data_IF_754608960082
#
_entry.id   IF_754608960082
#
_cell.length_a   1.000
_cell.length_b   1.000
_cell.length_c   1.000
_cell.angle_alpha   90.00
_cell.angle_beta   90.00
_cell.angle_gamma   90.00
#
_symmetry.space_group_name_H-M   'P 1'
#
loop_
_entity.id
_entity.type
_entity.pdbx_description
1 polymer ?
#
# COMPACT_ATOMS: atom_id res chain seq x y z
N UNK A 1 -19.28 2.25 -24.43
CA UNK A 1 -18.15 2.80 -25.06
C UNK A 1 -16.65 2.15 -24.68
N UNK A 2 -16.46 1.33 -25.43
CA UNK A 2 -14.93 0.60 -24.55
C UNK A 2 -13.99 1.56 -25.83
N UNK A 3 -12.95 1.85 -24.88
CA UNK A 3 -12.18 3.06 -25.51
C UNK A 3 -11.23 1.86 -26.56
N UNK A 4 -11.02 2.36 -27.54
CA UNK A 4 -10.09 1.59 -28.45
C UNK A 4 -8.57 0.68 -27.53
N UNK A 5 -8.25 -0.25 -27.34
CA UNK A 5 -7.10 -0.54 -26.56
C UNK A 5 -5.87 0.18 -27.25
N UNK A 6 -5.34 0.30 -26.14
CA UNK A 6 -3.94 1.65 -26.63
C UNK A 6 -2.60 0.61 -26.91
N UNK A 7 -2.07 1.00 -28.11
CA UNK A 7 -1.16 0.14 -28.16
C UNK A 7 0.24 0.40 -27.47
N UNK A 8 0.66 -0.43 -27.07
CA UNK A 8 1.48 -0.14 -26.25
C UNK A 8 3.23 -0.24 -26.96
N UNK A 9 4.05 0.91 -26.40
CA UNK A 9 5.10 1.28 -26.81
C UNK A 9 6.45 -0.20 -26.18
N UNK A 10 6.44 -1.23 -27.09
CA UNK A 10 7.75 -1.99 -26.92
C UNK A 10 8.60 -2.14 -27.72
N UNK A 11 9.84 -2.42 -26.73
CA UNK A 11 11.01 -2.07 -27.88
C UNK A 11 11.78 -3.81 -27.29
N UNK A 12 12.87 -3.66 -28.63
CA UNK A 12 13.58 -5.20 -28.36
C UNK A 12 14.81 -4.62 -28.64
N UNK A 13 15.69 -5.60 -28.06
CA UNK A 13 17.58 -5.33 -28.08
C UNK A 13 17.59 -5.94 -29.57
N UNK A 14 18.92 -5.62 -30.29
CA UNK A 14 19.76 -6.63 -31.08
C UNK A 14 19.23 -7.66 -31.25
N UNK A 15 20.04 -8.65 -29.81
CA UNK A 15 20.01 -9.27 -29.67
C UNK A 15 18.87 -10.48 -29.52
N UNK A 16 17.68 -9.97 -29.18
CA UNK A 16 16.45 -10.46 -28.96
C UNK A 16 15.87 -10.90 -29.98
N UNK A 17 16.19 -9.56 -30.99
CA UNK A 17 15.87 -9.32 -32.21
C UNK A 17 16.07 -10.56 -33.09
N UNK A 18 17.43 -10.63 -32.79
CA UNK A 18 18.10 -12.09 -34.08
C UNK A 18 17.30 -12.98 -33.38
N UNK A 19 17.05 -13.37 -32.07
CA UNK A 19 16.67 -15.13 -31.66
C UNK A 19 15.39 -14.96 -31.88
N UNK A 20 14.24 -13.66 -32.07
CA UNK A 20 13.43 -14.32 -31.96
C UNK A 20 12.88 -14.05 -34.23
N UNK A 21 13.62 -13.44 -34.47
CA UNK A 21 13.73 -13.35 -35.78
C UNK A 21 14.28 -14.75 -36.68
N UNK A 22 15.13 -15.27 -36.10
CA UNK A 22 15.69 -16.87 -36.12
C UNK A 22 14.45 -17.82 -35.85
N UNK A 23 13.81 -17.38 -34.98
CA UNK A 23 12.89 -18.65 -34.57
C UNK A 23 11.61 -18.54 -35.46
N UNK A 24 11.09 -17.42 -35.79
CA UNK A 24 9.98 -17.19 -36.83
C UNK A 24 10.50 -17.48 -38.52
N UNK A 25 11.97 -16.93 -39.14
CA UNK A 25 11.93 -17.33 -39.82
C UNK A 25 12.53 -19.38 -40.46
N UNK A 26 12.60 -20.28 -39.21
CA UNK A 26 12.44 -21.56 -38.97
C UNK A 26 11.01 -22.15 -39.54
N UNK A 27 9.67 -21.27 -39.51
CA UNK A 27 8.85 -21.37 -40.29
C UNK A 27 8.26 -22.02 -38.59
N UNK A 28 8.12 -21.67 -37.81
CA UNK A 28 7.52 -22.09 -36.64
C UNK A 28 6.37 -21.49 -35.89
N UNK A 29 6.47 -20.48 -36.19
CA UNK A 29 5.25 -18.99 -36.78
C UNK A 29 5.35 -18.10 -37.32
N UNK A 30 4.07 -17.09 -38.03
CA UNK A 30 4.52 -16.05 -38.48
C UNK A 30 4.81 -14.54 -37.33
N UNK A 31 4.51 -15.00 -36.14
CA UNK A 31 4.24 -14.11 -34.96
C UNK A 31 4.32 -14.44 -33.82
N UNK A 32 5.07 -13.80 -33.07
CA UNK A 32 5.18 -13.98 -31.43
C UNK A 32 3.96 -13.17 -30.01
N UNK A 33 3.56 -14.44 -29.76
CA UNK A 33 2.86 -13.98 -28.34
C UNK A 33 3.53 -13.41 -27.42
N UNK A 34 3.42 -12.17 -27.05
CA UNK A 34 3.92 -11.67 -25.40
C UNK A 34 2.96 -11.73 -24.44
N UNK A 35 2.85 -12.54 -23.44
CA UNK A 35 1.46 -12.37 -22.56
C UNK A 35 2.42 -12.03 -21.11
N UNK A 36 1.44 -10.99 -20.68
CA UNK A 36 2.01 -10.57 -19.02
C UNK A 36 0.78 -10.79 -17.99
N UNK A 37 1.32 -11.47 -17.36
CA UNK A 37 -0.26 -11.67 -16.15
C UNK A 37 -0.16 -10.57 -15.11
N UNK A 38 -1.19 -10.72 -14.25
CA UNK A 38 -1.33 -9.63 -13.04
C UNK A 38 -0.51 -9.38 -12.21
N UNK A 39 0.93 -10.31 -12.37
CA UNK A 39 1.84 -10.50 -11.70
C UNK A 39 3.02 -9.65 -12.23
N UNK A 40 3.05 -9.47 -13.29
CA UNK A 40 4.11 -9.12 -14.40
C UNK A 40 4.96 -10.29 -15.01
N UNK A 41 4.76 -11.24 -14.93
CA UNK A 41 5.07 -12.34 -15.22
C UNK A 41 5.19 -12.46 -17.18
N UNK A 42 6.38 -12.33 -17.71
CA UNK A 42 6.29 -12.79 -18.92
C UNK A 42 6.25 -13.91 -19.48
N UNK A 43 6.23 -14.08 -21.11
CA UNK A 43 6.25 -15.30 -21.37
C UNK A 43 5.63 -15.16 -22.97
N UNK A 44 6.39 -15.55 -23.93
CA UNK A 44 6.52 -15.47 -25.31
C UNK A 44 6.56 -16.70 -26.14
N UNK A 45 5.55 -16.64 -27.26
CA UNK A 45 4.56 -18.04 -27.62
C UNK A 45 4.56 -17.67 -29.06
N UNK A 46 5.16 -19.03 -29.86
CA UNK A 46 5.14 -18.81 -30.89
C UNK A 46 3.47 -19.48 -31.22
N UNK A 47 2.70 -18.55 -31.31
CA UNK A 47 1.34 -18.76 -31.83
C UNK A 47 0.83 -17.94 -32.93
N UNK A 48 -0.19 -18.04 -33.74
CA UNK A 48 -0.97 -17.45 -34.44
C UNK A 48 -2.07 -16.76 -34.33
N UNK A 49 -2.09 -15.18 -34.63
CA UNK A 49 -3.46 -14.27 -34.25
C UNK A 49 -4.81 -14.73 -34.03
N UNK A 50 -4.90 -14.60 -33.07
CA UNK A 50 -6.58 -14.27 -32.81
C UNK A 50 -7.37 -13.22 -32.80
N UNK A 51 -8.35 -13.32 -33.18
CA UNK A 51 -9.18 -12.10 -32.72
C UNK A 51 -9.30 -11.43 -31.36
N UNK A 52 -8.98 -10.10 -31.65
CA UNK A 52 -9.12 -9.26 -30.63
C UNK A 52 -7.68 -8.91 -30.01
N UNK A 53 -6.76 -9.57 -30.87
CA UNK A 53 -5.16 -9.12 -30.18
C UNK A 53 -4.68 -7.84 -30.46
N UNK A 54 -4.42 -6.98 -29.78
CA UNK A 54 -3.30 -5.48 -29.93
C UNK A 54 -2.11 -6.21 -30.90
N UNK A 55 -1.49 -5.88 -31.94
CA UNK A 55 -0.63 -5.81 -32.52
C UNK A 55 0.06 -4.66 -32.31
N UNK A 56 1.12 -5.22 -32.04
CA UNK A 56 2.69 -4.37 -31.97
C UNK A 56 3.26 -4.54 -32.80
N UNK A 57 3.63 -3.73 -33.82
CA UNK A 57 4.87 -3.94 -34.88
C UNK A 57 6.16 -3.11 -33.84
N UNK A 58 7.59 -3.88 -34.02
CA UNK A 58 8.62 -3.05 -33.39
C UNK A 58 9.27 -2.57 -34.65
N UNK A 59 10.21 -2.19 -33.87
CA UNK A 59 11.08 -1.06 -35.13
C UNK A 59 11.60 -1.88 -36.00
N UNK A 60 11.89 -3.06 -35.86
CA UNK A 60 12.96 -4.08 -37.19
C UNK A 60 11.82 -5.74 -37.55
N UNK A 61 10.40 -5.12 -37.63
CA UNK A 61 9.48 -6.12 -38.50
C UNK A 61 9.48 -7.15 -37.77
N UNK A 62 9.43 -7.27 -36.51
CA UNK A 62 8.81 -8.67 -35.46
C UNK A 62 7.59 -8.21 -35.28
N UNK A 63 6.13 -8.90 -35.20
CA UNK A 63 5.45 -8.24 -34.81
C UNK A 63 4.80 -9.50 -33.68
N UNK A 64 4.82 -8.23 -32.66
CA UNK A 64 4.27 -9.03 -31.39
C UNK A 64 2.63 -9.00 -31.31
N UNK A 65 2.14 -10.35 -30.61
CA UNK A 65 0.69 -10.24 -30.34
C UNK A 65 0.20 -10.40 -29.09
N UNK A 66 -0.58 -9.14 -28.59
CA UNK A 66 -0.79 -9.03 -27.08
C UNK A 66 -2.58 -9.45 -26.67
N UNK A 67 -3.29 -10.16 -25.80
CA UNK A 67 -4.28 -9.91 -25.44
C UNK A 67 -4.57 -8.34 -24.81
N UNK A 68 -5.18 -8.10 -25.25
CA UNK A 68 -6.20 -6.37 -24.29
C UNK A 68 -5.74 -6.33 -22.53
N UNK A 69 -5.16 -7.24 -21.77
CA UNK A 69 -4.87 -7.17 -20.71
C UNK A 69 -3.43 -6.88 -20.98
N UNK A 70 -2.47 -8.04 -21.67
CA UNK A 70 -1.15 -7.79 -21.62
C UNK A 70 -0.82 -6.58 -22.06
N UNK A 71 -1.61 -5.85 -23.43
CA UNK A 71 -1.41 -5.06 -23.58
C UNK A 71 -1.23 -3.54 -22.85
N UNK A 72 -2.04 -4.03 -21.90
CA UNK A 72 -2.36 -2.60 -20.81
C UNK A 72 -1.19 -2.82 -19.83
N UNK A 73 -0.26 -3.48 -19.83
CA UNK A 73 0.81 -3.89 -18.43
C UNK A 73 1.98 -3.76 -19.79
N UNK A 74 2.44 -3.28 -20.96
CA UNK A 74 3.32 -3.91 -21.90
C UNK A 74 4.11 -2.42 -22.24
N UNK A 75 3.33 -1.06 -22.01
CA UNK A 75 3.54 0.26 -22.75
C UNK A 75 5.37 0.46 -21.57
N UNK A 76 5.92 0.53 -22.95
CA UNK A 76 7.28 1.25 -22.73
C UNK A 76 8.29 -0.17 -22.18
N UNK A 77 7.63 -1.55 -22.50
CA UNK A 77 8.47 -2.21 -22.27
C UNK A 77 9.34 -2.38 -22.81
N UNK A 78 10.85 -3.15 -22.27
CA UNK A 78 12.38 -3.35 -23.33
C UNK A 78 12.30 -4.88 -23.19
N UNK A 79 12.54 -5.47 -24.16
CA UNK A 79 12.84 -7.03 -23.86
C UNK A 79 14.72 -6.99 -24.86
N UNK A 80 14.77 -8.25 -23.29
CA UNK A 80 16.82 -8.40 -23.94
C UNK A 80 16.99 -9.59 -24.00
N UNK A 81 18.08 -10.10 -24.83
CA UNK A 81 17.94 -11.86 -24.79
C UNK A 81 19.11 -11.80 -24.12
N UNK A 82 19.92 -12.21 -23.43
CA UNK A 82 21.07 -12.60 -22.23
C UNK A 82 21.75 -13.60 -22.32
N UNK A 83 23.13 -13.74 -22.53
CA UNK A 83 23.84 -14.96 -22.41
C UNK A 83 24.44 -14.74 -21.39
N UNK A 84 24.63 -15.71 -19.93
CA UNK A 84 25.11 -15.72 -19.02
C UNK A 84 26.11 -16.97 -18.80
N UNK A 85 26.74 -16.95 -17.56
CA UNK A 85 27.88 -18.54 -17.64
C UNK A 85 26.64 -19.50 -17.02
N UNK A 86 25.24 -19.25 -16.66
CA UNK A 86 24.20 -20.08 -16.02
C UNK A 86 23.34 -20.15 -16.98
N UNK A 87 23.11 -19.44 -17.87
CA UNK A 87 22.57 -19.82 -18.93
C UNK A 87 22.15 -18.61 -20.08
N UNK A 88 20.56 -18.96 -21.51
CA UNK A 88 20.70 -17.61 -22.17
C UNK A 88 19.39 -17.95 -22.07
N UNK A 89 18.98 -16.22 -22.35
CA UNK A 89 17.61 -16.59 -21.84
C UNK A 89 16.92 -14.61 -22.28
N UNK A 90 15.70 -14.65 -22.75
CA UNK A 90 14.89 -13.53 -22.37
C UNK A 90 15.03 -12.98 -21.38
N UNK A 91 15.35 -11.16 -20.89
CA UNK A 91 15.42 -10.61 -20.25
C UNK A 91 14.39 -9.65 -20.09
N UNK A 92 13.41 -9.01 -19.32
CA UNK A 92 12.17 -8.10 -19.53
C UNK A 92 12.25 -6.54 -18.64
N UNK A 93 12.60 -5.93 -19.14
CA UNK A 93 12.35 -4.59 -18.26
C UNK A 93 11.25 -3.54 -18.30
N UNK A 94 10.21 -3.97 -17.36
CA UNK A 94 8.74 -3.65 -17.48
C UNK A 94 8.71 -2.34 -16.33
N UNK A 95 8.18 -1.51 -17.55
CA UNK A 95 8.56 -0.28 -16.02
C UNK A 95 7.42 0.04 -14.85
N UNK A 96 6.14 -1.06 -15.68
CA UNK A 96 4.67 -0.93 -15.26
C UNK A 96 4.75 -1.90 -13.97
N UNK A 97 5.64 -3.01 -13.98
CA UNK A 97 6.19 -3.73 -13.18
C UNK A 97 6.00 -3.27 -12.00
N UNK A 98 4.81 -3.12 -10.61
CA UNK A 98 5.30 -2.64 -9.34
C UNK A 98 6.61 -2.92 -8.50
N UNK A 99 7.17 -1.93 -7.98
CA UNK A 99 8.62 -2.30 -7.09
C UNK A 99 7.84 -3.31 -6.43
N UNK A 100 8.67 -4.37 -6.70
CA UNK A 100 8.50 -5.57 -5.41
C UNK A 100 9.33 -4.58 -3.91
N UNK A 101 8.66 -4.79 -3.09
CA UNK A 101 8.98 -4.10 -1.60
C UNK A 101 10.08 -4.80 -1.00
N UNK A 102 11.24 -4.18 -1.22
CA UNK A 102 12.62 -4.86 -0.70
C UNK A 102 12.19 -4.93 0.98
N UNK A 103 12.81 -6.00 1.79
CA UNK A 103 12.86 -6.29 3.19
C UNK A 103 13.84 -5.01 3.74
N UNK A 104 13.37 -4.66 4.46
CA UNK A 104 14.30 -3.58 5.84
C UNK A 104 14.76 -4.24 6.41
N UNK A 105 16.26 -3.82 6.91
CA UNK A 105 16.78 -4.73 8.08
C UNK A 105 16.58 -3.48 9.00
N UNK A 106 16.14 -4.17 10.69
CA UNK A 106 16.29 -3.10 11.79
C UNK A 106 17.01 -2.95 12.23
N UNK A 107 17.39 -1.49 12.36
CA UNK A 107 19.06 -0.66 12.64
C UNK A 107 18.99 -0.91 14.20
N UNK A 108 17.92 -1.03 15.34
CA UNK A 108 17.76 -1.46 16.58
C UNK A 108 16.56 -2.30 17.38
N UNK A 109 16.70 -3.40 17.65
CA UNK A 109 15.55 -4.04 18.87
C UNK A 109 14.53 -2.97 18.74
N UNK A 110 13.55 -3.63 18.67
CA UNK A 110 11.83 -3.05 18.33
C UNK A 110 11.40 -3.71 19.12
N UNK A 111 9.95 -3.32 19.67
CA UNK A 111 8.89 -4.09 20.15
C UNK A 111 7.33 -4.02 18.95
N UNK A 112 7.03 -5.02 18.71
CA UNK A 112 5.78 -5.04 17.32
C UNK A 112 4.60 -6.07 17.93
N UNK A 113 3.76 -5.78 17.73
CA UNK A 113 2.47 -6.53 18.01
C UNK A 113 2.14 -7.33 17.10
N UNK A 114 1.78 -9.04 17.27
CA UNK A 114 1.15 -9.46 16.29
C UNK A 114 -0.22 -9.17 15.72
N UNK A 115 -0.69 -9.00 14.39
CA UNK A 115 -1.45 -9.52 14.17
C UNK A 115 -2.24 -10.40 13.40
N UNK A 116 -3.75 -11.44 13.47
CA UNK A 116 -4.54 -9.96 14.22
C UNK A 116 -4.15 -10.30 15.98
N UNK A 117 -3.65 -11.16 16.76
CA UNK A 117 -3.69 -12.20 17.63
C UNK A 117 -3.08 -10.84 18.94
N UNK A 118 -2.80 -9.68 18.77
CA UNK A 118 -2.29 -8.48 19.98
C UNK A 118 -0.85 -9.00 20.18
N UNK A 119 -0.74 -10.12 20.25
CA UNK A 119 0.56 -10.53 21.17
C UNK A 119 1.66 -9.68 21.27
N UNK A 120 2.31 -9.02 21.89
CA UNK A 120 3.69 -8.64 21.69
C UNK A 120 5.17 -9.56 21.53
N UNK A 121 5.86 -8.98 20.46
CA UNK A 121 6.96 -10.01 20.55
C UNK A 121 8.20 -8.80 20.34
N UNK A 122 9.72 -9.44 20.25
CA UNK A 122 10.10 -8.47 20.16
C UNK A 122 11.33 -8.60 18.54
N UNK A 123 11.20 -7.88 18.06
CA UNK A 123 12.24 -7.70 16.66
C UNK A 123 13.65 -7.26 17.14
N UNK A 124 14.89 -8.59 16.96
CA UNK A 124 15.83 -8.15 17.10
C UNK A 124 16.55 -7.27 15.54
N UNK A 125 17.27 -6.17 16.16
CA UNK A 125 18.34 -5.71 15.50
C UNK A 125 18.57 -6.47 14.06
N UNK A 126 18.94 -6.23 12.75
CA UNK A 126 19.30 -7.21 11.79
C UNK A 126 18.07 -8.26 11.46
N UNK A 127 17.39 -8.05 11.85
CA UNK A 127 16.06 -8.97 11.60
C UNK A 127 15.31 -8.09 10.25
N UNK A 128 15.26 -8.42 9.18
CA UNK A 128 14.36 -8.38 8.08
C UNK A 128 13.43 -8.76 7.83
N UNK A 129 12.47 -7.41 7.71
CA UNK A 129 11.31 -7.03 7.75
C UNK A 129 10.64 -6.81 6.64
N UNK A 130 9.78 -6.88 5.58
CA UNK A 130 8.83 -6.13 4.85
C UNK A 130 7.76 -5.34 5.11
N UNK A 131 7.85 -3.88 4.70
CA UNK A 131 6.90 -3.13 4.79
C UNK A 131 5.74 -3.23 4.04
N UNK A 132 4.02 -3.68 4.70
CA UNK A 132 3.33 -4.19 3.88
C UNK A 132 2.43 -2.68 3.65
N UNK A 133 2.55 -1.68 5.16
CA UNK A 133 1.52 -0.44 5.31
C UNK A 133 2.66 0.29 6.18
N UNK A 134 2.49 1.59 5.42
CA UNK A 134 3.07 2.82 6.48
C UNK A 134 1.75 3.56 6.88
N UNK A 135 0.63 3.52 7.59
CA UNK A 135 -0.11 4.76 7.38
C UNK A 135 -0.42 5.12 9.50
N UNK A 136 -0.57 6.37 9.69
CA UNK A 136 -0.93 7.54 10.47
C UNK A 136 0.24 7.28 11.70
N UNK A 137 1.42 7.04 11.15
CA UNK A 137 3.12 6.85 11.57
C UNK A 137 3.08 5.58 12.44
N UNK A 138 2.01 4.56 12.21
CA UNK A 138 2.41 2.92 12.67
C UNK A 138 2.89 2.38 11.46
N UNK A 139 3.39 1.28 11.69
CA UNK A 139 3.64 0.36 10.28
C UNK A 139 3.64 -0.88 10.30
N UNK A 140 3.30 -1.85 9.34
CA UNK A 140 2.69 -3.02 9.18
C UNK A 140 4.23 -3.42 8.47
N UNK A 141 4.51 -4.39 9.35
CA UNK A 141 5.29 -5.32 8.46
C UNK A 141 5.29 -6.72 8.64
N UNK A 142 5.76 -7.45 7.39
CA UNK A 142 5.40 -8.74 7.21
C UNK A 142 7.20 -9.21 7.89
N UNK A 143 6.62 -10.02 9.19
CA UNK A 143 8.20 -10.89 9.70
C UNK A 143 7.94 -12.30 9.19
N UNK A 144 9.12 -13.24 9.64
CA UNK A 144 10.02 -14.33 9.22
C UNK A 144 8.28 -15.44 9.69
N UNK A 145 7.93 -16.06 8.06
CA UNK A 145 7.05 -16.77 7.87
C UNK A 145 6.02 -16.37 7.48
N UNK A 146 6.14 -15.21 7.00
CA UNK A 146 4.83 -14.53 6.40
C UNK A 146 3.48 -13.93 7.11
N UNK A 147 4.14 -13.57 9.09
CA UNK A 147 3.22 -13.57 9.69
C UNK A 147 3.19 -11.64 9.45
N UNK A 148 2.28 -11.27 10.03
CA UNK A 148 2.35 -9.67 10.23
C UNK A 148 2.37 -9.28 11.54
N UNK A 149 2.80 -8.25 11.65
CA UNK A 149 3.17 -7.31 13.15
C UNK A 149 2.75 -5.70 12.80
N UNK A 150 2.75 -5.02 13.34
CA UNK A 150 2.63 -3.45 14.01
C UNK A 150 3.55 -3.48 14.72
N UNK A 151 4.63 -2.12 14.16
CA UNK A 151 5.58 -1.14 14.55
C UNK A 151 4.81 -0.19 15.32
N UNK A 152 5.01 0.34 16.00
CA UNK A 152 4.22 1.72 17.10
C UNK A 152 5.01 2.48 16.33
N UNK A 153 4.48 4.05 16.46
CA UNK A 153 5.41 5.03 15.31
C UNK A 153 6.45 5.63 16.36
N UNK A 154 6.39 5.35 17.98
CA UNK A 154 7.53 5.68 18.75
C UNK A 154 8.54 4.90 18.68
N UNK A 155 8.40 3.44 17.50
CA UNK A 155 9.56 2.63 17.49
C UNK A 155 9.60 2.54 15.45
N UNK A 156 9.10 3.67 14.84
CA UNK A 156 9.17 3.43 13.62
C UNK A 156 10.60 4.10 13.08
N UNK A 157 11.72 4.61 13.70
CA UNK A 157 12.84 4.69 13.64
C UNK A 157 13.65 3.53 13.59
N UNK A 158 13.47 2.76 14.38
CA UNK A 158 13.81 0.99 14.14
C UNK A 158 13.52 0.73 12.62
N UNK A 159 13.24 1.16 11.87
CA UNK A 159 13.36 0.84 9.96
C UNK A 159 14.20 1.55 9.27
N UNK A 160 15.03 2.86 9.69
CA UNK A 160 15.26 3.30 9.56
C UNK A 160 15.16 4.42 8.48
N UNK A 161 13.60 4.74 8.22
CA UNK A 161 12.65 5.49 7.20
C UNK A 161 12.87 7.23 7.41
N UNK A 162 13.49 7.17 8.82
CA UNK A 162 13.70 9.00 8.26
C UNK A 162 14.22 9.57 7.96
N UNK A 163 15.61 8.41 7.39
CA UNK A 163 16.83 9.14 6.67
C UNK A 163 16.19 9.07 4.66
N UNK A 164 15.01 8.94 4.39
CA UNK A 164 14.73 9.01 3.29
C UNK A 164 13.71 9.35 3.02
N UNK A 165 12.94 10.53 3.91
CA UNK A 165 12.19 11.44 4.19
C UNK A 165 12.28 12.69 3.73
N UNK A 166 14.23 12.96 4.25
CA UNK A 166 14.38 13.98 4.35
C UNK A 166 14.95 14.66 2.90
N UNK A 167 15.14 13.69 2.32
CA UNK A 167 15.87 13.53 1.04
C UNK A 167 15.07 14.32 -0.02
N UNK A 168 13.48 13.14 0.00
CA UNK A 168 12.31 13.40 -0.87
C UNK A 168 11.77 14.91 -0.69
N UNK A 169 11.28 15.60 0.93
CA UNK A 169 10.70 16.71 0.61
C UNK A 169 11.60 17.98 0.45
N UNK A 170 12.90 17.73 -0.45
CA UNK A 170 13.97 18.56 -0.57
C UNK A 170 13.70 19.28 -2.23
N UNK A 171 12.46 18.30 -2.75
CA UNK A 171 12.59 18.46 -4.04
C UNK A 171 11.21 19.08 -4.56
N UNK A 172 10.52 18.52 -3.54
CA UNK A 172 8.47 19.22 -3.59
C UNK A 172 7.84 20.07 -2.84
N UNK A 173 8.84 21.40 -2.55
CA UNK A 173 7.93 22.13 -2.00
C UNK A 173 8.58 24.09 -2.99
N UNK A 174 7.67 23.11 -4.69
CA UNK A 174 7.46 24.63 -5.13
C UNK A 174 5.99 24.23 -5.75
N UNK A 175 4.65 24.76 -5.08
CA UNK A 175 3.39 25.28 -5.97
C UNK A 175 3.09 23.97 -5.53
N UNK A 176 1.33 25.18 -5.05
CA UNK A 176 0.10 24.35 -4.31
C UNK A 176 0.21 23.44 -3.56
N UNK A 177 -0.88 23.37 -2.00
CA UNK A 177 -2.38 24.37 -1.94
C UNK A 177 -1.93 24.74 -0.33
N UNK A 178 -2.46 25.80 0.21
CA UNK A 178 -2.36 26.47 1.51
C UNK A 178 -3.68 25.55 1.81
N UNK A 179 -3.47 24.37 2.77
CA UNK A 179 -4.16 23.93 3.41
C UNK A 179 -3.91 25.00 4.64
N UNK A 180 -5.25 25.63 5.40
CA UNK A 180 -4.74 26.23 6.71
C UNK A 180 -4.59 25.36 7.82
N UNK A 181 -3.10 25.26 8.29
CA UNK A 181 -3.04 24.55 9.57
C UNK A 181 -3.77 25.20 10.45
N UNK A 182 -4.82 25.20 11.06
CA UNK A 182 -5.57 25.15 12.73
C UNK A 182 -4.43 25.75 13.30
N UNK A 183 -4.15 27.25 13.44
CA UNK A 183 -3.49 28.41 14.83
C UNK A 183 -4.21 27.67 15.72
N UNK A 184 -2.92 26.40 16.09
CA UNK A 184 -2.68 26.59 18.15
C UNK A 184 -3.36 27.61 18.90
N UNK A 185 -4.48 28.40 18.48
CA UNK A 185 -4.83 29.66 19.52
C UNK A 185 -6.54 29.28 19.27
N UNK A 186 -6.97 28.87 20.38
CA UNK A 186 -8.65 28.38 19.89
C UNK A 186 -8.85 27.64 21.48
N UNK A 187 -10.06 27.90 21.52
CA UNK A 187 -10.84 26.96 22.71
C UNK A 187 -10.93 25.68 22.56
N UNK A 188 -10.78 24.94 22.47
CA UNK A 188 -11.10 23.03 22.33
C UNK A 188 -11.98 22.73 21.96
N UNK A 189 -11.69 22.14 20.38
CA UNK A 189 -12.76 21.81 19.76
C UNK A 189 -12.92 19.88 19.56
N UNK A 190 -14.52 19.81 19.15
CA UNK A 190 -14.58 18.69 19.21
C UNK A 190 -14.09 17.87 17.71
N UNK A 191 -13.97 18.76 17.20
CA UNK A 191 -13.84 18.21 15.41
C UNK A 191 -12.00 17.59 15.60
N UNK A 192 -11.51 18.72 16.47
CA UNK A 192 -9.75 18.26 16.49
C UNK A 192 -9.57 16.86 17.02
N UNK A 193 -10.51 16.11 17.53
CA UNK A 193 -10.36 14.93 18.58
C UNK A 193 -11.14 13.82 17.32
N UNK A 194 -12.16 14.33 16.35
CA UNK A 194 -12.37 13.61 15.58
C UNK A 194 -10.88 13.56 14.10
N UNK A 195 -10.30 14.79 13.82
CA UNK A 195 -9.26 14.94 13.34
C UNK A 195 -8.37 13.75 13.48
N UNK A 196 -7.78 13.51 14.73
CA UNK A 196 -6.57 13.02 15.57
C UNK A 196 -7.34 11.52 15.44
N UNK A 197 -8.11 11.18 15.89
CA UNK A 197 -8.90 9.73 15.29
C UNK A 197 -9.13 9.30 14.16
N UNK A 198 -9.00 10.35 12.91
CA UNK A 198 -8.83 9.84 11.47
C UNK A 198 -7.55 9.77 11.05
N UNK A 199 -6.00 9.63 12.02
CA UNK A 199 -4.94 9.63 12.17
C UNK A 199 -4.48 8.14 12.43
N UNK A 200 -5.60 7.37 12.63
CA UNK A 200 -5.49 6.18 13.46
C UNK A 200 -6.39 4.90 12.19
N UNK A 201 -5.54 4.24 12.15
CA UNK A 201 -5.59 3.33 11.17
C UNK A 201 -5.56 1.33 11.55
N UNK A 202 -6.56 0.91 10.89
CA UNK A 202 -6.93 -0.38 11.48
C UNK A 202 -5.48 -1.17 10.56
N UNK A 203 -4.81 -2.47 11.00
CA UNK A 203 -3.72 -2.83 10.97
C UNK A 203 -3.71 -4.04 9.90
N UNK A 204 -4.96 -4.53 9.77
CA UNK A 204 -5.93 -5.58 8.86
C UNK A 204 -6.45 -4.57 7.62
N UNK A 205 -7.36 -3.72 7.80
CA UNK A 205 -7.85 -2.81 6.65
C UNK A 205 -7.23 -1.84 6.84
N UNK A 206 -6.60 -1.28 5.47
CA UNK A 206 -6.02 0.04 5.31
C UNK A 206 -6.92 1.13 5.49
N UNK A 207 -8.06 1.35 6.31
CA UNK A 207 -8.43 2.65 6.44
C UNK A 207 -8.87 3.07 7.68
N UNK A 208 -8.86 4.04 8.14
CA UNK A 208 -8.70 5.02 9.94
C UNK A 208 -10.19 4.89 10.07
N UNK A 209 -10.09 4.45 11.40
CA UNK A 209 -11.26 4.20 12.57
C UNK A 209 -12.32 5.36 12.73
N UNK A 210 -12.44 5.98 12.08
CA UNK A 210 -13.71 7.07 11.13
C UNK A 210 -13.83 6.50 10.31
N UNK A 211 -13.17 6.62 9.04
CA UNK A 211 -14.08 6.18 7.74
C UNK A 211 -14.78 4.70 7.84
N UNK A 212 -14.01 4.13 8.58
CA UNK A 212 -14.45 2.52 8.83
C UNK A 212 -15.63 2.39 9.50
N UNK A 213 -16.07 3.90 10.35
CA UNK A 213 -17.55 3.92 11.16
C UNK A 213 -17.24 2.81 12.61
N UNK A 214 -15.59 3.14 12.93
CA UNK A 214 -15.68 2.55 14.51
C UNK A 214 -16.02 2.99 15.38
N UNK A 215 -15.65 4.36 15.27
CA UNK A 215 -15.95 5.46 16.26
C UNK A 215 -17.62 5.47 16.41
N UNK A 216 -18.46 5.16 17.19
CA UNK A 216 -19.79 5.32 17.85
C UNK A 216 -20.81 6.36 18.10
N UNK A 217 -19.61 6.53 19.29
CA UNK A 217 -19.89 7.77 20.23
C UNK A 217 -18.36 8.82 20.54
N UNK A 218 -18.51 10.01 20.77
CA UNK A 218 -17.06 10.57 20.94
C UNK A 218 -18.09 12.10 21.76
N UNK A 219 -17.81 12.43 22.94
CA UNK A 219 -17.98 12.92 24.16
C UNK A 219 -16.63 13.97 24.18
N UNK A 220 -16.96 15.51 24.53
CA UNK A 220 -16.21 16.22 25.29
C UNK A 220 -16.80 16.88 26.73
N UNK A 221 -16.07 16.80 27.89
CA UNK A 221 -17.31 17.20 29.05
C UNK A 221 -16.34 18.49 29.89
N UNK A 222 -16.42 19.37 30.20
CA UNK A 222 -15.19 20.25 30.79
C UNK A 222 -14.82 19.54 32.12
N UNK A 223 -13.75 19.47 32.65
CA UNK A 223 -13.34 19.40 34.11
C UNK A 223 -13.22 20.46 34.59
N UNK A 224 -13.47 20.07 36.14
CA UNK A 224 -13.83 21.26 37.31
C UNK A 224 -12.15 21.49 37.70
N UNK A 225 -11.28 21.32 36.89
CA UNK A 225 -9.39 21.99 37.17
C UNK A 225 -9.20 22.39 36.21
N UNK A 226 -10.27 22.28 34.82
CA UNK A 226 -9.71 23.03 33.76
C UNK A 226 -9.59 22.00 33.02
N UNK A 227 -9.39 21.94 31.57
CA UNK A 227 -9.55 21.26 30.48
C UNK A 227 -10.89 20.20 30.10
N UNK A 228 -10.34 19.36 29.66
CA UNK A 228 -11.52 18.48 29.07
C UNK A 228 -11.33 16.97 29.21
N UNK A 229 -12.56 16.38 29.30
CA UNK A 229 -12.03 14.80 29.69
C UNK A 229 -13.42 14.41 28.35
N UNK A 230 -12.49 13.60 27.37
CA UNK A 230 -12.64 12.89 26.18
C UNK A 230 -13.35 11.36 26.73
N UNK A 231 -14.22 11.23 26.31
CA UNK A 231 -15.21 9.91 26.12
C UNK A 231 -15.26 9.61 24.79
N UNK A 232 -14.68 8.37 24.49
CA UNK A 232 -14.79 7.43 23.23
C UNK A 232 -15.23 6.00 23.16
N UNK A 233 -16.62 5.68 22.58
CA UNK A 233 -17.18 4.54 22.43
C UNK A 233 -16.66 4.16 20.88
N UNK A 234 -15.99 3.01 20.90
CA UNK A 234 -15.53 2.44 19.32
C UNK A 234 -16.05 0.73 19.49
N UNK A 235 -15.90 0.27 18.15
CA UNK A 235 -16.17 -1.04 18.00
C UNK A 235 -15.41 -1.51 17.21
N UNK A 236 -15.11 -2.84 16.90
CA UNK A 236 -14.03 -4.01 15.60
C UNK A 236 -14.66 -4.34 14.92
N UNK A 237 -14.31 -4.71 13.85
CA UNK A 237 -14.75 -4.95 12.48
C UNK A 237 -14.56 -6.68 12.90
N UNK A 238 -14.00 -7.48 14.13
CA UNK A 238 -14.36 -8.57 14.43
C UNK A 238 -14.44 -8.87 15.92
N UNK A 239 -15.22 -9.85 16.42
CA UNK A 239 -15.24 -10.13 18.19
C UNK A 239 -14.01 -10.32 18.21
N UNK A 240 -13.01 -10.65 19.56
CA UNK A 240 -12.48 -11.51 19.62
C UNK A 240 -10.69 -11.10 19.25
N UNK A 241 -10.53 -10.06 18.20
CA UNK A 241 -9.51 -9.64 17.29
C UNK A 241 -8.45 -8.71 18.68
N UNK A 242 -7.17 -9.45 19.70
CA UNK A 242 -6.32 -9.03 20.25
C UNK A 242 -5.90 -7.40 20.19
N UNK A 243 -5.98 -7.29 18.75
CA UNK A 243 -5.93 -5.51 18.19
C UNK A 243 -6.59 -4.67 19.18
N UNK A 244 -7.95 -5.05 19.31
CA UNK A 244 -8.79 -3.78 20.31
C UNK A 244 -7.60 -3.25 20.89
N UNK A 245 -7.44 -3.66 21.90
CA UNK A 245 -7.07 -3.31 23.10
C UNK A 245 -6.08 -2.26 22.78
N UNK A 246 -5.11 -2.49 21.39
CA UNK A 246 -4.19 -1.86 20.70
C UNK A 246 -5.03 -0.40 20.11
N UNK A 247 -5.37 -0.64 19.77
CA UNK A 247 -6.57 0.29 18.61
C UNK A 247 -6.95 1.38 19.77
N UNK A 248 -7.13 0.94 21.09
CA UNK A 248 -7.97 1.52 21.54
C UNK A 248 -7.34 2.68 22.48
N UNK A 249 -5.86 1.92 22.43
CA UNK A 249 -4.59 2.65 23.65
C UNK A 249 -4.09 3.23 22.60
N UNK A 250 -3.84 3.20 21.54
CA UNK A 250 -3.35 4.29 20.03
C UNK A 250 -4.41 5.36 19.90
N UNK A 251 -5.42 5.35 19.49
CA UNK A 251 -6.46 6.29 19.62
C UNK A 251 -6.78 6.60 21.03
N UNK A 252 -6.63 6.20 22.37
CA UNK A 252 -6.42 7.30 23.42
C UNK A 252 -5.18 7.95 23.90
N UNK A 253 -3.81 7.61 23.29
CA UNK A 253 -2.90 8.23 23.48
C UNK A 253 -2.74 9.39 22.30
N UNK A 254 -2.95 9.18 21.00
CA UNK A 254 -3.35 10.20 20.01
C UNK A 254 -4.28 11.41 20.61
N UNK A 255 -5.66 11.08 20.99
CA UNK A 255 -6.84 11.96 21.46
C UNK A 255 -5.93 12.88 22.83
N UNK A 256 -5.21 12.19 23.80
CA UNK A 256 -4.43 12.78 24.72
C UNK A 256 -3.27 13.85 24.68
N UNK A 257 -3.12 13.78 23.37
CA UNK A 257 -1.69 15.00 22.89
C UNK A 257 -2.31 16.43 22.29
N UNK A 258 -3.99 16.13 22.40
CA UNK A 258 -4.43 17.21 21.88
C UNK A 258 -4.54 18.28 22.77
N UNK A 259 -4.20 19.45 22.95
CA UNK A 259 -3.75 20.63 23.83
C UNK A 259 -5.13 21.16 24.53
N UNK A 260 -5.34 20.83 25.48
CA UNK A 260 -6.70 21.10 26.59
C UNK A 260 -7.24 19.94 26.53
N UNK A 261 -7.03 18.41 26.14
CA UNK A 261 -7.16 17.62 26.81
C UNK A 261 -6.74 17.05 27.71
N UNK A 262 -7.37 16.77 28.96
CA UNK A 262 -6.97 16.43 30.53
C UNK A 262 -6.99 15.00 30.85
N UNK A 263 -8.38 14.22 30.38
CA UNK A 263 -8.48 13.05 29.92
C UNK A 263 -9.10 12.13 29.19
N UNK A 264 -8.33 10.86 28.84
CA UNK A 264 -9.11 10.56 27.44
C UNK A 264 -9.33 8.87 27.78
N UNK A 265 -10.54 8.77 28.21
CA UNK A 265 -11.35 6.93 28.04
C UNK A 265 -12.44 6.54 26.97
N UNK A 266 -11.54 5.76 26.42
CA UNK A 266 -11.91 4.86 25.18
C UNK A 266 -12.11 3.60 25.90
N UNK A 267 -13.79 3.14 25.61
CA UNK A 267 -14.43 1.85 25.66
C UNK A 267 -14.83 1.33 24.36
N UNK A 268 -14.14 0.26 24.09
CA UNK A 268 -14.72 -0.58 23.12
C UNK A 268 -16.23 -1.99 23.36
N UNK A 269 -17.55 -1.23 22.16
CA UNK A 269 -18.49 -1.93 22.36
C UNK A 269 -18.80 -2.54 21.39
N UNK A 270 -19.50 -3.83 21.74
CA UNK A 270 -19.70 -4.58 20.79
C UNK A 270 -21.76 -4.84 20.08
N UNK A 271 -22.13 -3.79 20.94
CA UNK A 271 -23.94 -3.46 20.79
C UNK A 271 -23.90 -1.96 20.47
N UNK A 272 -24.26 -1.82 19.27
CA UNK A 272 -25.23 -2.24 17.73
C UNK A 272 -23.20 -3.22 16.91
N UNK A 273 -23.35 -4.17 16.83
CA UNK A 273 -22.28 -5.00 15.98
C UNK A 273 -21.87 -4.29 14.99
N UNK A 274 -20.30 -4.05 14.26
CA UNK A 274 -20.36 -3.38 13.13
C UNK A 274 -20.43 -4.09 11.89
N UNK A 275 -20.49 -3.40 11.09
CA UNK A 275 -20.80 -4.12 9.67
C UNK A 275 -20.64 -2.76 8.48
N UNK A 276 -20.00 -3.45 7.46
CA UNK A 276 -19.85 -2.34 5.98
C UNK A 276 -20.52 -1.33 5.69
N UNK A 277 -21.60 -1.55 6.33
CA UNK A 277 -22.33 -0.28 5.94
C UNK A 277 -22.11 1.05 6.64
N UNK A 278 -21.74 0.85 7.35
CA UNK A 278 -21.08 2.09 8.15
C UNK A 278 -19.73 2.90 8.12
N UNK A 279 -19.44 2.07 6.97
CA UNK A 279 -18.21 2.55 6.32
C UNK A 279 -18.59 4.20 5.28
N UNK A 280 -17.50 4.97 5.44
CA UNK A 280 -17.73 5.99 3.76
C UNK A 280 -17.51 5.70 2.73
N UNK A 281 -18.17 6.36 1.73
CA UNK A 281 -18.19 6.33 0.65
C UNK A 281 -16.62 6.38 0.37
N UNK A 282 -15.89 6.98 1.05
CA UNK A 282 -14.47 7.59 0.66
C UNK A 282 -13.84 6.14 0.85
N UNK A 283 -14.33 5.27 2.25
CA UNK A 283 -13.33 3.56 2.38
C UNK A 283 -14.23 3.04 1.08
N UNK A 284 -15.15 3.12 0.79
CA UNK A 284 -16.01 1.87 0.16
C UNK A 284 -15.08 1.85 -1.19
N UNK A 285 -15.15 3.07 -1.53
CA UNK A 285 -14.28 3.77 -2.96
C UNK A 285 -12.43 3.11 -3.08
N UNK A 286 -11.81 3.68 -1.76
CA UNK A 286 -10.77 2.76 -1.63
C UNK A 286 -10.30 1.40 -1.62
N UNK A 287 -11.61 0.97 -1.11
CA UNK A 287 -11.59 -0.70 -1.01
C UNK A 287 -11.92 -1.31 -2.29
N UNK A 288 -12.62 -0.46 -3.40
CA UNK A 288 -12.86 -1.32 -4.54
C UNK A 288 -14.33 -1.57 -4.59
N UNK A 289 -14.92 -1.35 -3.26
CA UNK A 289 -16.64 -1.53 -2.96
C UNK A 289 -18.00 -0.55 -3.67
N UNK A 290 -17.16 0.25 -4.26
CA UNK A 290 -18.49 1.42 -5.00
C UNK A 290 -18.52 1.26 -6.61
#
# INVERSE_FOLDING_TARGET
MTADPTIPNVRLSDSAQQILGAALADGRADSVRLRIDERFAHELLFEPRVEGDVVVDTDYGITLLLDPASAGRADGLFIDFVYDLQGAGFQFDNPNQPARPQPIELTRDCMATLIPSGERLQLGRGERVLVTQALGGSITVQITKGRLARIAAEDADALGLEARQSQSQSQSQSQSQSQPQPALSGAFDIQQVLDMLRSVYDPEIPVNVVDLGLIYQCEARPLAEGGQRVEIKMSMTAPGCGMGDVLKEEARARVQSIPGVSQVEVEIVWEPPWDQSRMSDAALLQLGLL
#
